data_IF_555815874907
#
_entry.id   IF_555815874907
#
_cell.length_a   1.000
_cell.length_b   1.000
_cell.length_c   1.000
_cell.angle_alpha   90.00
_cell.angle_beta   90.00
_cell.angle_gamma   90.00
#
_symmetry.space_group_name_H-M   'P 1'
#
loop_
_entity.id
_entity.type
_entity.pdbx_description
1 polymer ?
#
# COMPACT_ATOMS: atom_id res chain seq x y z
N UNK A 1 6.71 -8.46 -13.90
CA UNK A 1 4.96 -8.61 -13.58
C UNK A 1 4.24 -9.93 -14.22
N UNK A 2 3.31 -10.80 -13.00
CA UNK A 2 3.02 -12.04 -13.03
C UNK A 2 2.06 -12.18 -14.48
N UNK A 3 1.96 -13.19 -14.69
CA UNK A 3 1.19 -13.69 -15.89
C UNK A 3 0.21 -14.21 -15.30
N UNK A 4 -1.64 -13.96 -16.03
CA UNK A 4 -2.70 -14.62 -15.56
C UNK A 4 -2.74 -15.97 -15.00
N UNK A 5 -2.41 -16.69 -16.07
CA UNK A 5 -2.05 -18.52 -15.47
C UNK A 5 -1.36 -18.48 -14.21
N UNK A 6 -0.18 -17.73 -14.17
CA UNK A 6 0.17 -17.39 -12.67
C UNK A 6 -0.57 -17.13 -11.49
N UNK A 7 -1.12 -15.93 -11.51
CA UNK A 7 -2.35 -15.86 -10.88
C UNK A 7 -3.44 -16.77 -10.26
N UNK A 8 -4.16 -17.63 -11.77
CA UNK A 8 -5.21 -17.94 -11.70
C UNK A 8 -4.58 -19.65 -10.59
N UNK A 9 -3.23 -19.60 -10.54
CA UNK A 9 -2.59 -20.97 -9.51
C UNK A 9 -2.49 -20.42 -8.14
N UNK A 10 -2.88 -18.63 -7.81
CA UNK A 10 -2.81 -18.58 -6.73
C UNK A 10 -4.49 -18.80 -6.21
N UNK A 11 -4.05 -19.65 -4.67
CA UNK A 11 -5.06 -20.28 -4.17
C UNK A 11 -5.06 -20.18 -2.31
N UNK A 12 -5.84 -19.94 -1.99
CA UNK A 12 -5.47 -20.43 -0.17
C UNK A 12 -6.66 -21.50 0.42
N UNK A 13 -6.02 -22.00 0.71
CA UNK A 13 -7.45 -23.69 1.63
C UNK A 13 -7.66 -23.13 2.96
N UNK A 14 -8.92 -22.85 3.11
CA UNK A 14 -9.10 -22.72 4.79
C UNK A 14 -10.27 -23.55 4.70
N UNK A 15 -10.51 -24.43 6.19
CA UNK A 15 -11.33 -25.41 6.45
C UNK A 15 -12.15 -26.07 5.63
N UNK A 16 -10.88 -26.91 4.38
CA UNK A 16 -11.60 -28.13 3.29
C UNK A 16 -12.11 -27.26 1.92
N UNK A 17 -12.18 -25.41 2.39
CA UNK A 17 -12.40 -24.86 0.92
C UNK A 17 -11.32 -24.09 0.09
N UNK A 18 -11.31 -24.27 -0.89
CA UNK A 18 -10.38 -23.87 -1.54
C UNK A 18 -10.59 -22.45 -2.39
N UNK A 19 -10.29 -21.21 -1.75
CA UNK A 19 -10.54 -20.14 -2.38
C UNK A 19 -9.23 -19.45 -3.41
N UNK A 20 -10.19 -18.28 -4.50
CA UNK A 20 -8.44 -17.96 -5.10
C UNK A 20 -8.71 -16.82 -5.31
N UNK A 21 -7.61 -16.24 -5.60
CA UNK A 21 -7.44 -14.80 -5.55
C UNK A 21 -7.48 -14.43 -6.72
N UNK A 22 -7.76 -14.45 -7.55
CA UNK A 22 -8.77 -14.06 -8.96
C UNK A 22 -10.29 -13.91 -8.37
N UNK A 23 -10.53 -14.04 -7.45
CA UNK A 23 -12.30 -14.41 -7.22
C UNK A 23 -11.65 -13.57 -5.57
N UNK A 24 -10.96 -13.01 -5.08
CA UNK A 24 -11.23 -12.53 -3.63
C UNK A 24 -10.94 -10.65 -3.92
N UNK A 25 -11.29 -9.96 -3.06
CA UNK A 25 -11.55 -8.90 -2.77
C UNK A 25 -10.29 -8.07 -2.80
N UNK A 26 -9.48 -8.75 -2.56
CA UNK A 26 -7.49 -8.46 -2.58
C UNK A 26 -7.22 -8.22 -4.07
N UNK A 27 -7.88 -9.03 -5.50
CA UNK A 27 -7.88 -8.53 -6.43
C UNK A 27 -8.68 -7.64 -7.54
N UNK A 28 -9.73 -7.67 -6.34
CA UNK A 28 -10.61 -6.39 -7.10
C UNK A 28 -9.74 -4.91 -6.65
N UNK A 29 -9.05 -4.98 -5.49
CA UNK A 29 -8.42 -3.97 -4.75
C UNK A 29 -7.19 -3.58 -5.95
N UNK A 30 -6.55 -4.72 -6.47
CA UNK A 30 -5.69 -4.21 -7.19
C UNK A 30 -5.92 -4.03 -8.27
N UNK A 31 -7.16 -4.62 -9.20
CA UNK A 31 -7.63 -3.83 -10.32
C UNK A 31 -7.79 -2.69 -10.37
N UNK A 32 -8.37 -2.23 -9.25
CA UNK A 32 -9.06 -0.66 -8.95
C UNK A 32 -7.75 0.46 -9.18
N UNK A 33 -7.06 -0.05 -8.21
CA UNK A 33 -5.66 0.45 -8.12
C UNK A 33 -4.68 0.55 -9.56
N UNK A 34 -4.92 -0.12 -10.21
CA UNK A 34 -4.06 -0.52 -11.15
C UNK A 34 -4.83 0.52 -12.74
N UNK A 35 -6.44 0.27 -12.41
CA UNK A 35 -6.46 1.15 -13.41
C UNK A 35 -6.66 2.48 -12.63
N UNK A 36 -6.42 2.88 -11.78
CA UNK A 36 -6.54 4.69 -11.42
C UNK A 36 -5.01 5.28 -11.42
N UNK A 37 -4.41 4.08 -11.19
CA UNK A 37 -3.02 4.62 -11.63
C UNK A 37 -2.83 4.78 -12.84
N UNK A 38 -3.58 4.34 -13.91
CA UNK A 38 -3.34 4.72 -15.53
C UNK A 38 -4.11 5.72 -16.43
N UNK A 39 -5.66 6.12 -15.12
CA UNK A 39 -6.24 6.86 -16.18
C UNK A 39 -7.13 7.73 -15.00
N UNK A 40 -6.49 8.40 -13.84
CA UNK A 40 -7.04 9.55 -13.13
C UNK A 40 -6.23 10.72 -13.39
N UNK A 41 -7.17 11.41 -14.32
CA UNK A 41 -6.69 13.06 -14.78
C UNK A 41 -6.09 13.60 -13.79
N UNK A 42 -6.07 13.64 -12.29
CA UNK A 42 -5.79 14.58 -10.94
C UNK A 42 -4.96 13.62 -10.20
N UNK A 43 -4.37 12.56 -10.37
CA UNK A 43 -3.34 11.73 -9.63
C UNK A 43 -1.65 11.59 -10.02
N UNK A 44 -1.74 12.74 -10.57
CA UNK A 44 -0.17 13.45 -10.81
C UNK A 44 0.40 12.95 -12.27
N UNK A 45 0.73 14.18 -12.92
CA UNK A 45 1.68 13.99 -14.27
C UNK A 45 2.80 13.43 -13.79
N UNK A 46 3.07 12.81 -12.38
CA UNK A 46 4.35 12.08 -12.18
C UNK A 46 3.93 10.60 -12.57
N UNK A 47 2.60 9.92 -12.50
CA UNK A 47 2.81 8.64 -12.79
C UNK A 47 2.71 8.73 -14.40
N UNK A 48 2.00 9.69 -15.44
CA UNK A 48 2.38 9.44 -16.31
C UNK A 48 4.00 9.54 -16.74
N UNK A 49 4.37 10.70 -16.12
CA UNK A 49 6.29 10.59 -16.59
C UNK A 49 6.99 9.54 -16.80
N UNK A 50 6.74 8.65 -15.24
CA UNK A 50 7.81 7.28 -15.05
C UNK A 50 7.13 6.77 -15.95
N UNK A 51 5.52 6.49 -16.45
CA UNK A 51 5.55 4.87 -16.98
C UNK A 51 5.87 5.63 -18.55
N UNK A 52 6.05 6.69 -19.21
CA UNK A 52 6.38 6.76 -20.37
C UNK A 52 8.38 7.31 -20.33
N UNK A 53 9.01 7.47 -19.19
CA UNK A 53 10.28 7.94 -19.17
C UNK A 53 10.98 6.60 -18.47
N UNK A 54 10.69 5.68 -17.55
CA UNK A 54 11.04 5.00 -16.96
C UNK A 54 10.20 3.75 -16.70
N UNK A 55 9.81 3.11 -17.77
CA UNK A 55 9.04 1.87 -17.81
C UNK A 55 8.74 0.90 -16.63
N UNK A 56 10.03 0.32 -16.69
CA UNK A 56 10.66 -0.19 -16.16
C UNK A 56 10.24 -0.12 -14.52
N UNK A 57 10.92 1.21 -13.74
CA UNK A 57 10.05 2.08 -12.51
C UNK A 57 8.55 1.37 -11.97
N UNK A 58 7.92 1.72 -13.66
CA UNK A 58 6.45 1.59 -13.17
C UNK A 58 5.96 0.27 -13.14
N UNK A 59 6.55 -0.42 -13.67
CA UNK A 59 6.62 -2.11 -13.62
C UNK A 59 7.01 -2.51 -12.48
N UNK A 60 7.87 -2.59 -11.83
CA UNK A 60 8.46 -2.80 -10.46
C UNK A 60 7.11 -2.04 -9.70
N UNK A 61 7.22 -1.29 -9.70
CA UNK A 61 5.66 -0.36 -8.23
C UNK A 61 4.48 -1.33 -8.76
N UNK A 62 4.06 -1.56 -9.58
CA UNK A 62 2.54 -2.15 -9.89
C UNK A 62 2.75 -3.79 -9.60
N UNK A 63 3.87 -4.32 -10.15
CA UNK A 63 4.56 -5.91 -9.29
C UNK A 63 4.70 -5.54 -7.80
N UNK A 64 4.64 -5.07 -7.10
CA UNK A 64 5.07 -4.51 -5.65
C UNK A 64 3.93 -4.23 -5.03
N UNK A 65 2.51 -3.67 -5.40
CA UNK A 65 1.68 -3.59 -4.94
C UNK A 65 0.97 -5.07 -5.39
N UNK A 66 1.02 -5.51 -6.34
CA UNK A 66 0.02 -6.92 -6.77
C UNK A 66 0.50 -8.01 -5.98
N UNK A 67 1.94 -7.77 -5.77
CA UNK A 67 2.78 -8.81 -4.42
C UNK A 67 1.83 -8.81 -3.30
N UNK A 68 1.93 -7.15 -2.72
CA UNK A 68 1.30 -6.68 -1.29
C UNK A 68 -0.27 -7.25 -1.70
N UNK A 69 -1.07 -7.39 -2.42
CA UNK A 69 -2.08 -7.97 -2.72
C UNK A 69 -2.01 -9.57 -2.81
N UNK A 70 -1.59 -9.93 -3.16
CA UNK A 70 -1.09 -11.93 -3.04
C UNK A 70 -0.76 -11.74 -1.49
N UNK A 71 0.00 -11.40 -1.09
CA UNK A 71 0.04 -11.59 0.46
C UNK A 71 -0.89 -11.30 1.57
N UNK A 72 -1.79 -10.36 0.82
CA UNK A 72 -2.71 -10.27 1.88
C UNK A 72 -3.74 -11.70 2.18
N UNK A 73 -4.16 -12.02 0.66
CA UNK A 73 -4.87 -12.79 0.54
C UNK A 73 -4.03 -14.19 1.17
N UNK A 74 -3.22 -14.50 1.17
CA UNK A 74 -2.40 -15.53 1.40
C UNK A 74 -2.16 -15.82 3.22
N UNK A 75 -1.86 -15.03 3.09
CA UNK A 75 -1.80 -15.17 4.68
C UNK A 75 -3.34 -14.57 5.91
N UNK A 76 -3.80 -14.49 5.10
CA UNK A 76 -5.58 -14.38 5.65
C UNK A 76 -5.55 -13.03 6.58
N UNK A 77 -4.85 -11.60 5.75
CA UNK A 77 -4.82 -10.51 6.89
C UNK A 77 -5.87 -9.77 6.64
N UNK A 78 -6.09 -9.21 7.69
CA UNK A 78 -7.47 -8.69 8.38
C UNK A 78 -7.67 -6.93 6.95
N UNK A 79 -8.33 -6.77 6.55
CA UNK A 79 -9.19 -5.63 5.75
C UNK A 79 -8.11 -4.59 5.84
N UNK A 80 -7.84 -4.36 7.60
CA UNK A 80 -6.55 -3.18 7.63
C UNK A 80 -5.07 -3.69 7.46
N UNK A 81 -4.82 -4.82 8.00
CA UNK A 81 -3.50 -4.50 7.54
C UNK A 81 -3.45 -5.31 6.14
N UNK A 82 -4.23 -5.80 5.31
CA UNK A 82 -4.00 -5.95 3.84
C UNK A 82 -3.75 -4.26 3.34
N UNK A 83 -4.59 -3.55 3.79
CA UNK A 83 -4.51 -2.06 3.39
C UNK A 83 -3.37 -1.29 3.78
N UNK A 84 -2.69 -1.53 5.09
CA UNK A 84 -1.52 -1.39 5.26
C UNK A 84 -0.41 -1.97 4.25
N UNK A 85 -0.29 -2.66 4.48
CA UNK A 85 0.54 -3.57 3.44
C UNK A 85 0.43 -3.02 1.38
N UNK A 86 -0.41 -2.91 0.99
CA UNK A 86 -0.87 -2.39 -0.01
C UNK A 86 -0.11 -0.49 -0.33
N UNK A 87 -0.97 0.11 1.12
CA UNK A 87 -0.55 1.49 1.04
C UNK A 87 1.18 1.49 1.12
N UNK A 88 1.67 0.98 2.13
CA UNK A 88 3.33 1.23 1.85
C UNK A 88 4.10 0.45 0.96
N UNK A 89 3.56 -0.31 0.26
CA UNK A 89 3.99 -0.93 -1.31
C UNK A 89 4.06 0.20 -2.31
N UNK A 90 2.84 0.81 -1.96
CA UNK A 90 2.30 1.42 -3.31
C UNK A 90 3.29 2.91 -2.62
N UNK A 91 3.32 3.43 -1.88
CA UNK A 91 3.85 4.68 -1.36
C UNK A 91 5.62 4.26 -1.22
N UNK A 92 6.42 3.12 -1.02
CA UNK A 92 7.41 2.71 -1.38
C UNK A 92 8.24 2.83 -2.66
N UNK A 93 7.18 2.97 -3.74
CA UNK A 93 7.64 3.37 -5.01
C UNK A 93 7.36 4.57 -5.85
N UNK A 94 7.07 5.58 -4.72
CA UNK A 94 7.75 6.96 -4.75
C UNK A 94 9.01 7.01 -4.78
N UNK A 95 9.80 6.66 -5.73
CA UNK A 95 11.56 7.37 -5.36
C UNK A 95 11.53 8.46 -6.26
N UNK A 96 11.94 9.52 -6.17
CA UNK A 96 13.40 9.88 -6.83
C UNK A 96 14.19 10.15 -5.98
N UNK A 97 15.21 8.83 -6.14
CA UNK A 97 16.90 9.07 -5.16
C UNK A 97 16.84 8.94 -3.60
N UNK A 98 15.45 9.33 -2.79
CA UNK A 98 15.87 9.34 -1.04
C UNK A 98 14.95 8.30 -0.27
N UNK A 99 14.56 7.94 0.20
CA UNK A 99 13.95 7.39 1.38
C UNK A 99 12.85 8.47 1.84
N UNK A 100 13.53 9.34 2.24
CA UNK A 100 13.13 10.89 2.85
C UNK A 100 12.46 11.31 1.88
N UNK A 101 12.63 11.44 0.98
CA UNK A 101 11.79 12.12 -0.26
C UNK A 101 10.15 11.49 -0.04
N UNK A 102 10.32 9.96 -0.51
CA UNK A 102 8.87 9.09 0.06
C UNK A 102 8.33 9.67 1.47
N UNK A 103 8.96 9.55 2.42
CA UNK A 103 8.49 9.76 3.47
C UNK A 103 7.45 11.43 3.56
N UNK A 104 8.57 12.63 2.61
CA UNK A 104 7.36 13.80 2.14
C UNK A 104 6.48 13.50 1.65
N UNK A 105 6.42 13.12 0.21
CA UNK A 105 5.55 12.55 -0.46
C UNK A 105 4.33 12.21 0.10
N UNK A 106 4.72 11.30 0.95
CA UNK A 106 3.79 10.20 1.92
C UNK A 106 2.83 11.01 2.62
N UNK A 107 3.91 11.73 3.54
CA UNK A 107 3.52 13.15 4.79
C UNK A 107 2.52 14.16 3.99
N UNK A 108 2.68 14.59 2.81
CA UNK A 108 1.64 15.22 2.54
C UNK A 108 0.79 14.65 1.30
N UNK A 109 0.71 13.60 0.87
CA UNK A 109 -0.38 12.43 1.07
C UNK A 109 -1.04 12.34 2.32
N UNK A 110 -0.55 11.84 3.45
CA UNK A 110 -1.36 12.00 4.57
C UNK A 110 -1.69 13.44 5.14
N UNK A 111 -0.85 14.69 5.29
CA UNK A 111 -1.68 15.48 5.16
C UNK A 111 -2.78 15.95 4.50
N UNK A 112 -3.49 15.82 3.32
CA UNK A 112 -4.23 15.98 2.54
C UNK A 112 -5.40 15.12 3.06
N UNK A 113 -4.97 13.60 3.00
CA UNK A 113 -5.87 12.43 3.70
C UNK A 113 -6.79 13.11 4.95
N UNK A 114 -5.58 13.63 5.66
CA UNK A 114 -5.86 13.70 7.35
C UNK A 114 -6.74 14.83 7.41
N UNK A 115 -6.76 15.85 6.69
CA UNK A 115 -7.25 17.21 6.88
C UNK A 115 -8.69 17.18 6.62
N UNK A 116 -8.95 16.15 5.67
CA UNK A 116 -10.22 16.17 5.40
C UNK A 116 -11.44 15.65 6.62
N UNK A 117 -11.34 15.53 7.43
CA UNK A 117 -12.82 15.17 8.55
C UNK A 117 -13.15 16.45 9.18
N UNK A 118 -13.03 17.39 8.56
CA UNK A 118 -14.42 18.27 8.44
C UNK A 118 -14.51 18.80 7.03
N UNK A 119 -15.78 19.55 7.09
CA UNK A 119 -16.82 19.61 6.17
C UNK A 119 -16.42 19.97 4.44
N UNK A 120 -15.97 19.16 3.78
CA UNK A 120 -15.78 19.51 2.18
C UNK A 120 -15.55 20.57 1.41
N UNK A 121 -15.05 21.23 1.97
CA UNK A 121 -14.43 22.58 0.89
C UNK A 121 -12.83 23.21 1.05
N UNK A 122 -12.15 22.50 0.20
CA UNK A 122 -10.79 22.68 0.30
C UNK A 122 -9.90 22.17 -0.54
N UNK A 123 -9.92 21.14 -0.77
CA UNK A 123 -8.61 20.18 -1.60
C UNK A 123 -10.04 19.55 -2.74
N UNK A 124 -10.50 19.85 -3.62
CA UNK A 124 -10.71 19.42 -5.10
C UNK A 124 -9.94 18.85 -5.88
N UNK A 125 -8.98 19.04 -5.50
CA UNK A 125 -7.56 18.41 -7.09
C UNK A 125 -6.74 17.24 -6.14
N UNK A 126 -6.98 16.80 -5.50
CA UNK A 126 -6.15 15.53 -5.87
C UNK A 126 -7.38 14.75 -5.43
N UNK A 127 -7.72 14.13 -6.76
CA UNK A 127 -9.00 13.40 -7.26
C UNK A 127 -9.99 13.15 -6.05
N UNK A 128 -11.07 13.47 -6.42
CA UNK A 128 -12.74 13.23 -5.77
C UNK A 128 -12.49 11.57 -5.91
N UNK A 129 -12.39 11.03 -7.47
CA UNK A 129 -12.04 9.59 -7.60
C UNK A 129 -11.20 8.39 -7.11
N UNK A 130 -10.26 8.84 -6.68
CA UNK A 130 -9.06 8.31 -5.49
C UNK A 130 -9.87 8.53 -4.24
N UNK A 131 -10.31 9.77 -3.80
CA UNK A 131 -10.84 9.85 -2.31
C UNK A 131 -12.14 9.05 -2.23
N UNK A 132 -12.79 8.67 -3.55
CA UNK A 132 -14.13 7.84 -3.55
C UNK A 132 -13.49 6.20 -3.71
N UNK A 133 -12.72 6.01 -4.73
CA UNK A 133 -12.14 4.65 -4.46
C UNK A 133 -11.53 4.32 -3.26
N UNK A 134 -10.83 4.98 -2.58
CA UNK A 134 -10.28 4.47 -1.08
C UNK A 134 -11.36 4.69 0.00
N UNK A 135 -12.42 5.57 -0.56
CA UNK A 135 -13.73 5.25 0.90
C UNK A 135 -14.51 4.59 0.63
N UNK A 136 -15.02 3.83 -0.71
CA UNK A 136 -15.50 3.34 -0.84
C UNK A 136 -15.26 1.90 -0.95
N UNK A 137 -13.59 1.27 -0.94
CA UNK A 137 -13.36 -0.14 -0.96
C UNK A 137 -12.48 -0.19 0.30
N UNK A 138 -12.04 0.91 1.35
CA UNK A 138 -11.13 0.82 2.33
C UNK A 138 -11.78 0.92 3.80
N UNK A 139 -12.18 0.53 4.66
CA UNK A 139 -12.39 0.23 5.87
C UNK A 139 -11.82 2.13 6.71
N UNK A 140 -12.98 2.31 8.04
CA UNK A 140 -12.14 3.91 8.26
C UNK A 140 -10.69 3.96 8.87
N UNK A 141 -9.55 4.09 8.36
CA UNK A 141 -8.00 4.21 8.26
C UNK A 141 -8.29 4.51 9.65
N UNK A 142 -7.75 4.30 10.75
CA UNK A 142 -6.95 5.02 12.50
C UNK A 142 -5.73 5.22 12.16
N UNK A 143 -5.61 6.98 12.96
CA UNK A 143 -4.28 7.25 13.18
C UNK A 143 -3.32 6.16 13.43
N UNK A 144 -3.36 5.46 14.35
CA UNK A 144 -2.69 4.04 14.84
C UNK A 144 -1.99 3.14 13.36
N UNK A 145 -3.36 3.47 12.33
CA UNK A 145 -2.66 2.69 10.97
C UNK A 145 -2.14 3.16 10.23
N UNK A 146 -2.02 4.64 10.05
CA UNK A 146 -1.12 5.72 9.46
C UNK A 146 -0.06 5.75 10.07
N UNK A 147 0.26 5.14 11.63
CA UNK A 147 1.83 5.67 12.63
C UNK A 147 2.30 4.64 11.96
N UNK A 148 1.13 3.19 11.43
CA UNK A 148 1.97 1.79 11.24
C UNK A 148 2.36 2.29 9.62
N UNK A 149 1.92 2.58 8.82
CA UNK A 149 2.66 2.97 7.66
C UNK A 149 3.75 3.34 7.54
N UNK A 150 3.75 4.87 8.09
CA UNK A 150 4.87 5.57 8.23
C UNK A 150 6.41 5.06 8.37
N UNK A 151 5.69 3.97 9.38
CA UNK A 151 7.00 3.24 10.65
C UNK A 151 7.49 2.35 9.54
N UNK A 152 6.74 1.40 8.71
CA UNK A 152 7.28 0.40 7.77
C UNK A 152 7.90 1.00 6.78
N UNK A 153 7.45 2.13 6.10
CA UNK A 153 8.20 2.98 5.04
C UNK A 153 9.51 3.61 5.70
N UNK A 154 9.73 3.67 6.70
CA UNK A 154 11.31 4.24 7.42
C UNK A 154 12.02 3.18 7.60
N UNK A 155 11.31 2.06 8.27
CA UNK A 155 12.28 0.59 8.12
C UNK A 155 12.70 -0.41 7.20
N UNK A 156 11.92 0.00 6.22
CA UNK A 156 11.88 -0.77 5.16
C UNK A 156 13.47 -1.26 4.64
N UNK A 157 14.21 -0.32 5.00
CA UNK A 157 15.98 -0.73 4.03
C UNK A 157 16.66 -0.10 5.28
N UNK A 158 15.96 -0.18 6.49
CA UNK A 158 16.68 0.04 8.11
C UNK A 158 17.00 -0.87 8.31
N UNK A 159 18.74 -0.63 8.97
CA UNK A 159 19.57 -1.85 10.01
C UNK A 159 18.69 -2.43 10.64
N UNK A 160 19.66 -3.81 11.29
CA UNK A 160 18.42 -4.42 12.39
C UNK A 160 18.84 -4.29 13.67
N UNK A 161 19.66 -3.11 14.13
CA UNK A 161 19.77 -2.26 15.02
C UNK A 161 18.71 -1.13 15.18
N UNK A 162 18.45 -0.17 13.75
CA UNK A 162 17.61 0.39 13.97
C UNK A 162 16.22 0.09 13.85
N UNK A 163 15.92 -0.60 13.60
CA UNK A 163 14.97 -1.57 13.82
C UNK A 163 14.36 -2.47 15.43
N UNK A 164 15.26 -2.51 15.64
CA UNK A 164 15.08 -3.25 17.02
C UNK A 164 15.18 -1.52 18.12
N UNK A 165 15.99 -0.26 18.00
CA UNK A 165 15.90 0.59 18.93
C UNK A 165 14.17 1.48 18.33
N UNK A 166 13.83 1.48 17.04
CA UNK A 166 12.49 1.81 16.96
C UNK A 166 11.28 1.15 17.64
N UNK A 167 11.44 -0.52 17.73
CA UNK A 167 10.82 -1.53 18.12
C UNK A 167 10.73 -1.70 19.45
N UNK A 168 12.01 -0.58 20.18
CA UNK A 168 11.93 -0.88 21.76
C UNK A 168 11.18 0.21 22.35
N UNK A 169 10.83 1.62 21.67
CA UNK A 169 9.74 2.33 22.10
C UNK A 169 8.15 2.26 22.20
N UNK A 170 8.11 0.83 21.73
CA UNK A 170 6.59 0.57 21.09
C UNK A 170 6.14 -0.07 22.54
N UNK A 171 4.70 -0.15 22.63
CA UNK A 171 4.21 -1.12 23.66
C UNK A 171 4.18 -2.21 23.14
N UNK A 172 3.74 -3.36 23.56
CA UNK A 172 3.94 -4.95 22.94
C UNK A 172 2.78 -5.15 21.77
N UNK A 173 1.21 -4.52 21.64
CA UNK A 173 0.79 -4.85 20.82
C UNK A 173 1.23 -4.40 19.16
N UNK A 174 1.62 -2.74 19.36
CA UNK A 174 2.05 -2.12 18.36
C UNK A 174 3.36 -2.86 17.59
N UNK A 175 4.46 -3.38 18.70
CA UNK A 175 5.72 -3.88 18.40
C UNK A 175 5.00 -5.17 17.82
N UNK A 176 4.77 -5.92 18.20
CA UNK A 176 4.07 -7.34 17.22
C UNK A 176 3.59 -6.97 16.02
N UNK A 177 2.77 -6.26 16.16
CA UNK A 177 1.87 -5.79 14.86
C UNK A 177 3.16 -5.50 13.89
N UNK A 178 4.21 -4.00 13.98
CA UNK A 178 4.96 -3.75 12.96
C UNK A 178 6.29 -4.84 12.74
N UNK A 179 6.01 -5.78 13.71
CA UNK A 179 7.63 -6.43 13.14
C UNK A 179 6.61 -7.32 12.08
N UNK A 180 5.66 -8.06 12.43
CA UNK A 180 5.31 -8.65 11.37
C UNK A 180 4.73 -8.38 10.27
N UNK A 181 4.34 -7.04 10.16
CA UNK A 181 4.09 -6.30 8.87
C UNK A 181 5.02 -5.81 8.13
N UNK A 182 6.16 -5.77 8.98
CA UNK A 182 7.57 -5.17 8.39
C UNK A 182 7.89 -6.55 7.88
N UNK A 183 8.36 -7.69 8.23
CA UNK A 183 8.82 -8.68 7.50
C UNK A 183 7.91 -9.05 6.49
N UNK A 184 6.61 -9.28 6.12
CA UNK A 184 5.67 -9.31 4.84
C UNK A 184 6.05 -8.34 3.89
N UNK A 185 6.53 -6.85 4.28
CA UNK A 185 6.58 -5.75 3.89
C UNK A 185 8.09 -5.73 2.90
N UNK A 186 9.15 -6.03 3.91
CA UNK A 186 10.59 -6.60 3.32
C UNK A 186 10.87 -7.86 2.30
N UNK A 187 9.33 -8.57 2.18
CA UNK A 187 9.67 -9.80 1.73
C UNK A 187 8.92 -9.50 0.46
N UNK A 188 8.26 -7.89 -0.32
CA UNK A 188 8.17 -7.12 -1.34
C UNK A 188 9.12 -6.48 -2.22
#
# INVERSE_FOLDING_TARGET
MKTMKELENIQRKKQEKTYSYLNSHHYNWFKAIDLNLLNSDGFTNYFLRIKQNEPAVFEALQENVLNATIIGFQKDLSDEDSFILLTASWANGFVPEKAASALQDFERYLINYTIQKDPLLGINQMNADFNQVLMQHFPKVRRQDLRLIYRLLLLKEASHDEISEELSTLNERSRTRTENMLALFQAI
#
